data_IF_296390267669
#
_entry.id   IF_296390267669
#
_cell.length_a   1.000
_cell.length_b   1.000
_cell.length_c   1.000
_cell.angle_alpha   90.00
_cell.angle_beta   90.00
_cell.angle_gamma   90.00
#
_symmetry.space_group_name_H-M   'P 1'
#
loop_
_entity.id
_entity.type
_entity.pdbx_description
1 polymer ?
#
# COMPACT_ATOMS: atom_id res chain seq x y z
N UNK A 1 -13.48 -14.22 19.79
CA UNK A 1 -14.04 -12.75 20.19
C UNK A 1 -15.38 -12.16 19.78
N UNK A 2 -15.78 -11.76 18.46
CA UNK A 2 -16.82 -11.27 17.98
C UNK A 2 -18.18 -11.94 18.22
N UNK A 3 -18.06 -12.95 18.00
CA UNK A 3 -19.30 -13.78 18.44
C UNK A 3 -19.92 -13.28 19.58
N UNK A 4 -19.66 -13.19 20.47
CA UNK A 4 -20.07 -13.66 22.26
C UNK A 4 -20.38 -11.31 22.41
N UNK A 5 -19.75 -10.90 22.12
CA UNK A 5 -19.58 -9.43 21.97
C UNK A 5 -20.64 -9.14 21.23
N UNK A 6 -21.26 -9.34 20.25
CA UNK A 6 -22.40 -9.46 19.26
C UNK A 6 -23.36 -9.73 19.91
N UNK A 7 -23.31 -10.74 20.45
CA UNK A 7 -25.04 -11.17 20.61
C UNK A 7 -24.80 -10.57 22.60
N UNK A 8 -24.38 -10.58 23.01
CA UNK A 8 -24.54 -9.84 24.40
C UNK A 8 -24.46 -8.03 24.40
N UNK A 9 -24.25 -7.98 23.43
CA UNK A 9 -23.87 -6.19 22.87
C UNK A 9 -22.96 -5.03 23.54
N UNK A 10 -21.89 -5.85 24.32
CA UNK A 10 -20.82 -5.43 25.31
C UNK A 10 -20.02 -4.09 24.55
N UNK A 11 -19.73 -3.30 25.13
CA UNK A 11 -19.43 -1.87 24.53
C UNK A 11 -18.02 -1.39 25.64
N UNK A 12 -16.92 -1.42 24.90
CA UNK A 12 -15.59 -1.21 25.99
C UNK A 12 -14.56 -0.69 25.03
N UNK A 13 -13.21 0.01 25.47
CA UNK A 13 -12.20 0.63 24.95
C UNK A 13 -11.23 -0.74 24.58
N UNK A 14 -11.49 -1.37 25.46
CA UNK A 14 -10.84 -2.92 25.07
C UNK A 14 -11.37 -3.73 24.06
N UNK A 15 -12.68 -3.52 23.83
CA UNK A 15 -13.25 -4.62 22.86
C UNK A 15 -12.76 -3.69 21.51
N UNK A 16 -12.62 -2.67 21.51
CA UNK A 16 -12.10 -1.52 20.16
C UNK A 16 -10.40 -2.01 20.26
N UNK A 17 -10.05 -1.80 21.24
CA UNK A 17 -8.23 -2.30 21.10
C UNK A 17 -8.21 -4.09 20.76
N UNK A 18 -9.44 -4.69 20.69
CA UNK A 18 -9.35 -6.20 20.42
C UNK A 18 -9.42 -6.08 19.26
N UNK A 19 -10.59 -5.18 18.53
CA UNK A 19 -10.59 -5.28 16.76
C UNK A 19 -9.94 -4.88 16.38
N UNK A 20 -8.95 -4.42 16.80
CA UNK A 20 -7.46 -2.96 16.37
C UNK A 20 -6.68 -3.99 16.31
N UNK A 21 -6.32 -4.97 17.30
CA UNK A 21 -5.41 -6.24 17.40
C UNK A 21 -5.75 -7.22 16.34
N UNK A 22 -7.22 -7.72 16.43
CA UNK A 22 -7.46 -8.22 14.81
C UNK A 22 -7.19 -8.34 13.77
N UNK A 23 -7.70 -7.22 13.67
CA UNK A 23 -6.60 -6.38 12.20
C UNK A 23 -5.08 -6.63 11.69
N UNK A 24 -4.34 -6.55 13.36
CA UNK A 24 -3.07 -6.67 12.71
C UNK A 24 -2.51 -8.27 12.13
N UNK A 25 -3.34 -8.51 12.38
CA UNK A 25 -3.52 -10.40 12.62
C UNK A 25 -4.10 -11.45 12.43
N UNK A 26 -5.22 -10.48 11.21
CA UNK A 26 -6.09 -11.41 10.55
C UNK A 26 -5.70 -11.97 9.24
N UNK A 27 -5.79 -13.20 9.16
CA UNK A 27 -5.54 -14.18 8.14
C UNK A 27 -5.96 -13.24 7.23
N UNK A 28 -5.69 -13.19 5.83
CA UNK A 28 -6.46 -12.08 4.31
C UNK A 28 -7.34 -13.25 4.04
N UNK A 29 -8.08 -12.63 3.08
CA UNK A 29 -9.03 -13.67 2.21
C UNK A 29 -8.76 -14.43 0.79
N UNK A 30 -8.47 -15.09 0.71
CA UNK A 30 -7.90 -15.80 -1.19
C UNK A 30 -8.37 -14.64 -2.21
N UNK A 31 -9.74 -14.12 -1.93
CA UNK A 31 -10.71 -13.04 -3.13
C UNK A 31 -11.27 -11.98 -2.09
N UNK A 32 -11.12 -11.14 -2.68
CA UNK A 32 -11.70 -9.40 -2.42
C UNK A 32 -13.07 -9.93 -1.80
N UNK A 33 -13.98 -10.50 -2.71
CA UNK A 33 -15.25 -10.98 -2.25
C UNK A 33 -15.17 -11.49 -0.57
N UNK A 34 -14.32 -12.24 -0.64
CA UNK A 34 -14.56 -12.94 0.62
C UNK A 34 -13.77 -11.89 1.49
N UNK A 35 -13.49 -11.26 1.68
CA UNK A 35 -12.67 -10.08 2.47
C UNK A 35 -13.49 -9.67 3.59
N UNK A 36 -13.01 -9.53 4.80
CA UNK A 36 -13.78 -9.55 5.96
C UNK A 36 -13.09 -8.81 7.06
N UNK A 37 -11.84 -8.15 6.72
CA UNK A 37 -11.28 -7.35 7.35
C UNK A 37 -12.06 -6.02 7.98
N UNK A 38 -13.17 -5.48 6.74
CA UNK A 38 -13.83 -4.71 7.03
C UNK A 38 -15.22 -4.48 8.20
N UNK A 39 -15.26 -5.73 8.17
CA UNK A 39 -16.55 -5.91 9.50
C UNK A 39 -15.68 -5.52 10.76
N UNK A 40 -14.42 -5.82 11.06
CA UNK A 40 -13.93 -5.56 12.36
C UNK A 40 -13.47 -3.53 12.42
N UNK A 41 -12.84 -3.24 11.23
CA UNK A 41 -12.42 -1.93 11.03
C UNK A 41 -14.32 -1.38 11.71
N UNK A 42 -15.73 -1.75 10.98
CA UNK A 42 -16.38 -1.19 11.17
C UNK A 42 -17.13 -1.45 12.29
N UNK A 43 -16.88 -2.60 13.38
CA UNK A 43 -17.12 -2.51 14.53
C UNK A 43 -16.34 -1.51 15.07
N UNK A 44 -14.82 -1.75 15.40
CA UNK A 44 -14.35 -1.04 15.92
C UNK A 44 -14.69 0.96 16.04
N UNK A 45 -14.54 1.26 15.04
CA UNK A 45 -15.21 2.88 14.81
C UNK A 45 -16.61 2.68 15.11
N UNK A 46 -17.55 2.43 14.97
CA UNK A 46 -18.93 1.85 15.71
C UNK A 46 -19.28 2.07 16.99
N UNK A 47 -18.10 1.33 17.79
CA UNK A 47 -18.35 1.15 19.08
C UNK A 47 -17.29 2.59 19.83
N UNK A 48 -16.43 2.61 19.00
CA UNK A 48 -15.80 4.46 19.07
C UNK A 48 -16.60 5.42 19.26
N UNK A 49 -17.59 5.67 18.11
CA UNK A 49 -18.69 6.52 17.59
C UNK A 49 -19.72 6.56 18.96
N UNK A 50 -20.22 5.57 19.63
CA UNK A 50 -21.16 5.25 20.07
C UNK A 50 -20.58 5.42 21.68
N UNK A 51 -18.96 5.03 22.06
CA UNK A 51 -18.78 5.79 23.04
C UNK A 51 -18.38 7.03 23.56
N UNK A 52 -18.48 7.81 22.26
CA UNK A 52 -17.30 9.25 21.98
C UNK A 52 -16.75 9.30 22.31
N UNK A 53 -15.89 8.89 21.76
CA UNK A 53 -14.51 8.24 21.76
C UNK A 53 -13.72 9.75 20.85
N UNK A 54 -14.43 10.22 19.88
CA UNK A 54 -13.66 11.24 18.91
C UNK A 54 -13.92 12.74 19.96
N UNK A 55 -15.15 12.59 20.58
CA UNK A 55 -15.25 13.88 21.59
C UNK A 55 -13.84 14.10 22.76
N UNK A 56 -13.38 15.23 22.98
CA UNK A 56 -12.57 15.55 24.15
C UNK A 56 -13.21 15.07 25.16
N UNK A 57 -12.31 14.71 25.99
CA UNK A 57 -13.18 13.77 27.67
C UNK A 57 -13.62 14.81 28.04
N UNK A 58 -14.81 15.23 28.48
CA UNK A 58 -15.39 16.55 29.26
C UNK A 58 -14.79 16.48 30.79
N UNK A 59 -13.78 17.30 31.25
CA UNK A 59 -13.59 17.09 32.68
C UNK A 59 -14.36 17.51 33.35
N UNK A 60 -15.36 16.47 34.14
CA UNK A 60 -16.40 16.98 34.97
C UNK A 60 -15.57 17.78 36.21
N UNK A 61 -16.14 18.92 36.95
CA UNK A 61 -15.29 19.71 37.28
C UNK A 61 -15.39 19.15 39.30
N UNK A 62 -15.36 17.70 39.44
CA UNK A 62 -15.43 16.97 40.59
C UNK A 62 -14.03 17.72 41.43
N UNK A 63 -14.57 18.84 41.96
CA UNK A 63 -13.12 19.27 42.71
C UNK A 63 -12.70 18.59 43.81
N UNK A 64 -12.99 17.68 44.58
CA UNK A 64 -13.09 17.13 45.72
C UNK A 64 -13.25 15.90 45.31
N UNK A 65 -12.00 15.05 44.87
CA UNK A 65 -11.89 13.77 44.34
C UNK A 65 -10.16 13.54 44.39
N UNK A 66 -9.25 12.24 45.13
CA UNK A 66 -7.71 12.23 45.21
C UNK A 66 -6.99 12.47 44.46
N UNK A 67 -5.72 12.32 44.69
CA UNK A 67 -4.92 13.13 43.46
C UNK A 67 -4.52 11.84 42.52
N UNK A 68 -4.25 10.79 43.32
CA UNK A 68 -4.06 9.28 42.37
C UNK A 68 -5.65 8.98 41.46
N UNK A 69 -6.79 9.33 41.88
CA UNK A 69 -8.18 9.10 41.46
C UNK A 69 -7.61 9.96 39.92
N UNK A 70 -7.32 11.62 40.17
CA UNK A 70 -6.93 12.51 39.14
C UNK A 70 -6.42 12.09 37.94
N UNK A 71 -5.20 11.38 38.10
CA UNK A 71 -4.23 10.73 37.46
C UNK A 71 -4.69 10.06 36.36
N UNK A 72 -5.41 8.72 37.29
CA UNK A 72 -6.09 7.43 36.54
C UNK A 72 -6.97 8.14 35.70
N UNK A 73 -8.09 8.86 36.10
CA UNK A 73 -8.77 9.35 34.95
C UNK A 73 -8.27 10.38 33.84
N UNK A 74 -7.22 10.66 33.84
CA UNK A 74 -6.38 11.50 32.84
C UNK A 74 -5.68 9.76 31.85
N UNK A 75 -5.42 9.47 32.39
CA UNK A 75 -4.78 8.18 31.73
C UNK A 75 -5.98 7.43 30.48
N UNK A 76 -6.79 6.98 31.27
CA UNK A 76 -8.25 6.68 30.76
C UNK A 76 -8.80 7.43 29.50
N UNK A 77 -8.72 8.91 30.09
CA UNK A 77 -9.23 10.06 28.68
C UNK A 77 -8.04 9.83 27.41
N UNK A 78 -6.67 9.78 27.94
CA UNK A 78 -6.01 9.87 26.72
C UNK A 78 -5.93 8.59 26.61
N UNK A 79 -6.21 7.08 26.57
CA UNK A 79 -6.45 5.86 26.12
C UNK A 79 -7.50 6.19 25.26
N UNK A 80 -8.61 6.86 25.68
CA UNK A 80 -9.77 6.84 24.56
C UNK A 80 -9.79 7.69 23.57
N UNK A 81 -9.03 8.81 23.59
CA UNK A 81 -8.33 10.00 22.53
C UNK A 81 -7.32 8.76 21.78
N UNK A 82 -6.00 7.82 22.13
CA UNK A 82 -5.28 7.28 21.25
C UNK A 82 -6.24 6.30 20.39
N UNK A 83 -7.30 5.48 21.18
CA UNK A 83 -7.83 4.58 20.51
C UNK A 83 -9.03 5.22 19.20
N UNK A 84 -9.07 6.29 19.27
CA UNK A 84 -9.82 6.87 18.39
C UNK A 84 -8.70 7.20 17.54
N UNK A 85 -7.59 7.40 17.17
CA UNK A 85 -6.83 8.40 16.56
C UNK A 85 -6.12 7.18 15.63
N UNK A 86 -6.09 5.89 16.54
CA UNK A 86 -5.76 4.67 15.80
C UNK A 86 -6.44 3.93 15.17
N UNK A 87 -7.52 4.08 15.05
CA UNK A 87 -8.40 3.04 14.13
C UNK A 87 -9.19 4.41 13.59
N UNK A 88 -8.88 5.22 13.99
CA UNK A 88 -9.40 6.48 12.14
C UNK A 88 -8.19 6.53 11.39
N UNK A 89 -6.81 6.54 11.72
CA UNK A 89 -5.89 6.47 11.09
C UNK A 89 -5.68 5.32 10.75
N UNK A 90 -5.97 4.01 10.95
CA UNK A 90 -5.90 2.84 10.57
C UNK A 90 -7.24 2.05 8.94
N UNK A 91 -8.35 3.44 9.14
CA UNK A 91 -9.37 3.27 8.24
C UNK A 91 -8.90 4.16 6.89
N UNK A 92 -8.47 5.50 7.24
CA UNK A 92 -7.47 5.87 6.71
C UNK A 92 -6.52 5.29 5.44
N UNK A 93 -5.59 4.70 6.16
CA UNK A 93 -4.79 4.09 5.66
C UNK A 93 -5.21 2.91 4.82
N UNK A 94 -6.09 2.22 5.20
CA UNK A 94 -6.67 0.66 4.63
C UNK A 94 -7.61 1.11 3.80
N UNK A 95 -8.03 2.31 3.48
CA UNK A 95 -8.77 2.76 2.25
C UNK A 95 -7.69 3.64 1.10
N UNK A 96 -6.96 4.30 1.67
CA UNK A 96 -6.25 4.68 0.23
C UNK A 96 -5.07 3.60 -0.45
N UNK A 97 -4.84 2.49 0.68
CA UNK A 97 -4.43 1.31 -0.44
C UNK A 97 -5.39 0.27 -0.87
N UNK A 98 -6.76 0.80 -0.84
CA UNK A 98 -7.71 0.11 -1.68
C UNK A 98 -8.49 1.42 -2.69
N UNK A 99 -7.55 2.31 -3.07
CA UNK A 99 -7.80 3.67 -3.86
C UNK A 99 -9.35 4.02 -3.37
N UNK A 100 -9.35 4.32 -1.98
CA UNK A 100 -10.28 5.02 -1.83
C UNK A 100 -9.89 6.35 -0.31
N UNK A 101 -10.08 7.32 -1.68
CA UNK A 101 -10.03 8.88 -0.62
C UNK A 101 -11.06 8.63 0.37
N UNK A 102 -10.64 8.85 1.56
CA UNK A 102 -11.11 8.94 3.04
C UNK A 102 -10.75 10.52 3.67
N UNK A 103 -11.59 11.22 3.56
CA UNK A 103 -11.28 12.85 4.36
C UNK A 103 -11.21 12.27 5.76
N UNK A 104 -10.44 13.15 6.08
CA UNK A 104 -10.28 12.75 8.09
C UNK A 104 -11.30 13.55 8.53
N UNK A 105 -12.43 13.43 9.05
CA UNK A 105 -13.15 13.83 10.24
C UNK A 105 -12.41 14.87 11.32
N UNK A 106 -12.75 16.36 11.45
CA UNK A 106 -12.58 17.54 11.87
C UNK A 106 -12.91 17.82 13.00
N UNK A 107 -12.70 17.00 13.78
CA UNK A 107 -13.32 16.77 15.55
C UNK A 107 -11.89 17.90 16.58
N UNK A 108 -12.86 18.13 17.89
CA UNK A 108 -11.85 18.67 18.67
C UNK A 108 -10.42 18.49 18.78
N UNK A 109 -10.26 16.70 18.97
CA UNK A 109 -9.74 16.03 19.07
C UNK A 109 -8.57 16.28 17.58
N UNK A 110 -8.77 16.22 16.45
CA UNK A 110 -8.04 15.96 15.61
C UNK A 110 -7.53 17.39 14.73
N UNK A 111 -8.50 18.49 15.11
CA UNK A 111 -7.90 20.03 15.06
C UNK A 111 -7.04 20.19 15.85
N UNK A 112 -7.39 19.99 17.36
CA UNK A 112 -6.15 20.19 18.49
C UNK A 112 -4.78 19.25 18.84
N UNK A 113 -4.43 18.55 17.32
CA UNK A 113 -3.78 17.12 17.58
C UNK A 113 -2.59 17.67 17.83
N UNK A 114 -1.96 18.97 17.22
CA UNK A 114 -0.25 19.58 17.38
C UNK A 114 -0.17 19.93 18.79
N UNK A 115 -1.22 20.12 19.84
CA UNK A 115 -1.01 20.37 21.00
C UNK A 115 -0.78 19.28 22.28
N UNK A 116 -1.95 18.03 21.18
CA UNK A 116 -2.50 16.64 22.02
C UNK A 116 -1.11 15.83 22.58
N UNK A 117 -0.32 15.76 21.51
CA UNK A 117 0.88 15.00 21.60
C UNK A 117 2.08 15.33 22.71
N UNK A 118 2.01 17.04 22.77
CA UNK A 118 3.22 17.94 23.90
C UNK A 118 2.19 17.31 25.28
N UNK A 119 1.58 16.79 25.26
CA UNK A 119 0.68 16.11 26.67
C UNK A 119 1.51 15.56 27.79
N UNK A 120 1.79 15.79 28.86
CA UNK A 120 2.74 14.77 29.91
C UNK A 120 2.84 13.66 29.97
N UNK A 121 1.42 13.06 29.48
CA UNK A 121 1.35 11.43 29.82
C UNK A 121 1.32 11.39 27.97
N UNK A 122 2.07 11.89 27.52
CA UNK A 122 2.47 11.34 25.96
C UNK A 122 3.09 10.35 25.98
N UNK A 123 3.24 9.59 24.85
CA UNK A 123 4.32 8.32 24.72
C UNK A 123 4.77 8.53 23.34
N UNK A 124 5.61 8.25 22.74
CA UNK A 124 6.66 8.10 21.61
C UNK A 124 5.34 7.95 20.25
N UNK A 125 4.70 7.09 20.68
CA UNK A 125 3.80 6.71 19.34
C UNK A 125 2.61 8.05 19.16
N UNK A 126 2.51 8.76 20.27
CA UNK A 126 1.65 9.71 19.75
C UNK A 126 2.44 10.94 19.12
N UNK A 127 3.11 11.23 18.81
CA UNK A 127 4.07 11.51 17.95
C UNK A 127 3.86 11.55 16.74
N UNK A 128 4.38 10.25 16.33
CA UNK A 128 3.59 9.83 15.22
C UNK A 128 2.31 9.69 14.88
N UNK A 129 1.40 9.58 15.39
CA UNK A 129 0.12 9.78 15.56
C UNK A 129 -0.36 11.19 14.81
N UNK A 130 0.00 12.34 15.77
CA UNK A 130 -0.12 13.39 15.07
C UNK A 130 0.47 13.53 13.94
N UNK A 131 1.62 13.31 13.38
CA UNK A 131 2.28 13.62 11.81
C UNK A 131 1.74 13.43 11.22
N UNK A 132 1.75 11.87 11.34
CA UNK A 132 0.13 10.66 10.45
C UNK A 132 -0.75 12.20 10.24
N UNK A 133 -1.73 12.37 10.94
CA UNK A 133 -3.05 12.97 10.89
C UNK A 133 -2.79 14.02 10.34
N UNK A 134 -1.72 14.96 10.79
CA UNK A 134 -1.64 16.23 10.37
C UNK A 134 -1.51 16.00 8.51
N UNK A 135 -0.54 15.19 8.45
CA UNK A 135 0.08 14.57 7.00
C UNK A 135 -1.10 14.58 5.63
N UNK A 136 -1.96 13.38 6.58
CA UNK A 136 -3.38 13.26 6.01
C UNK A 136 -4.61 14.79 5.60
N UNK A 137 -4.44 15.62 6.60
CA UNK A 137 -4.73 16.92 6.27
C UNK A 137 -4.03 17.58 5.20
N UNK A 138 -3.26 17.61 5.04
CA UNK A 138 -2.09 18.00 4.01
C UNK A 138 -2.59 17.33 2.62
N UNK A 139 -2.32 16.00 2.55
CA UNK A 139 -2.86 15.52 1.47
C UNK A 139 -3.82 15.70 1.20
N UNK A 140 -4.85 15.83 2.01
CA UNK A 140 -6.34 16.05 1.27
C UNK A 140 -6.39 17.86 0.95
N UNK A 141 -5.85 18.36 1.19
CA UNK A 141 -5.44 20.05 0.42
C UNK A 141 -5.04 19.83 -0.36
N UNK A 142 -3.58 19.34 -0.97
CA UNK A 142 -2.83 18.67 -2.05
C UNK A 142 -3.80 18.26 -3.22
N UNK A 143 -4.68 17.18 -2.97
CA UNK A 143 -5.81 16.41 -3.53
C UNK A 143 -6.60 17.76 -4.30
N UNK A 144 -7.29 18.31 -3.58
CA UNK A 144 -7.90 19.27 -3.51
C UNK A 144 -6.93 20.31 -4.95
N UNK A 145 -5.80 21.20 -4.39
CA UNK A 145 -5.48 21.61 -5.89
C UNK A 145 -4.72 21.28 -7.18
N UNK A 146 -4.35 19.90 -6.95
CA UNK A 146 -3.90 19.20 -7.92
C UNK A 146 -5.03 19.07 -8.65
N UNK A 147 -6.46 18.85 -8.33
CA UNK A 147 -7.62 18.59 -9.17
C UNK A 147 -7.96 19.79 -10.11
N UNK A 148 -7.70 21.12 -9.14
CA UNK A 148 -7.84 22.13 -9.98
C UNK A 148 -7.03 22.68 -11.18
N UNK A 149 -5.52 22.40 -10.73
CA UNK A 149 -4.91 22.72 -11.45
C UNK A 149 -4.33 21.70 -12.55
N UNK A 150 -4.95 20.37 -12.63
CA UNK A 150 -5.21 19.48 -13.67
C UNK A 150 -5.48 19.83 -15.00
N UNK A 151 -7.02 20.98 -14.79
CA UNK A 151 -7.43 21.62 -16.15
C UNK A 151 -6.37 22.71 -16.22
N UNK A 152 -5.86 23.04 -15.61
CA UNK A 152 -5.02 24.38 -16.81
C UNK A 152 -3.70 23.55 -17.38
N UNK A 153 -3.13 24.60 -18.43
CA UNK A 153 -2.30 23.87 -19.26
C UNK A 153 -0.77 24.52 -18.32
N UNK A 154 0.30 23.19 -18.29
CA UNK A 154 1.65 23.48 -17.90
C UNK A 154 2.76 23.92 -18.98
N UNK A 155 2.93 24.14 -20.10
CA UNK A 155 3.10 24.06 -21.26
C UNK A 155 5.18 24.52 -20.64
N UNK A 156 6.08 23.48 -21.11
CA UNK A 156 6.90 23.40 -20.71
C UNK A 156 8.10 23.70 -19.23
N UNK A 157 6.69 22.54 -18.71
CA UNK A 157 6.84 22.42 -17.28
C UNK A 157 6.93 21.42 -16.72
N UNK A 158 7.97 20.07 -17.28
CA UNK A 158 7.91 18.75 -17.19
C UNK A 158 8.10 18.58 -15.62
N UNK A 159 7.67 17.43 -14.87
CA UNK A 159 7.64 17.19 -13.25
C UNK A 159 7.02 17.83 -12.45
N UNK A 160 6.12 19.09 -13.04
CA UNK A 160 5.86 20.28 -12.07
C UNK A 160 4.60 19.39 -11.23
N UNK A 161 4.10 18.45 -10.87
CA UNK A 161 3.32 17.49 -10.22
C UNK A 161 4.53 16.97 -9.48
N UNK A 162 4.83 16.18 -9.52
CA UNK A 162 6.24 15.89 -8.81
C UNK A 162 6.84 17.26 -7.37
N UNK A 163 7.21 18.37 -8.94
CA UNK A 163 7.69 19.94 -7.93
C UNK A 163 6.68 20.45 -6.66
N UNK A 164 5.60 20.22 -7.21
CA UNK A 164 4.73 20.95 -6.38
C UNK A 164 4.20 19.76 -4.80
N UNK A 165 3.88 18.58 -5.48
CA UNK A 165 4.08 17.65 -4.30
C UNK A 165 5.16 18.10 -3.48
N UNK A 166 6.47 17.93 -3.74
CA UNK A 166 7.62 17.74 -2.89
C UNK A 166 7.40 19.10 -2.09
N UNK A 167 6.98 20.41 -2.78
CA UNK A 167 7.04 21.62 -2.03
C UNK A 167 6.47 21.93 -0.78
N UNK A 168 4.96 21.13 -1.14
CA UNK A 168 3.74 21.06 -0.33
C UNK A 168 4.09 20.20 0.98
N UNK A 169 5.35 19.62 0.94
CA UNK A 169 4.99 18.46 1.97
C UNK A 169 6.77 18.53 2.30
N UNK A 170 7.78 19.40 1.83
CA UNK A 170 9.30 19.54 2.64
C UNK A 170 8.89 20.04 4.07
N UNK A 171 8.13 21.55 4.35
CA UNK A 171 7.58 21.88 5.89
C UNK A 171 7.43 20.26 6.64
N UNK A 172 7.00 18.96 6.50
CA UNK A 172 6.31 18.08 7.10
C UNK A 172 7.54 17.31 7.39
N UNK A 173 8.17 16.91 6.02
CA UNK A 173 9.41 16.10 5.95
C UNK A 173 10.61 16.26 7.25
N UNK A 174 10.74 18.09 6.81
CA UNK A 174 11.23 18.04 7.75
C UNK A 174 11.40 18.41 9.14
N UNK A 175 9.93 18.52 9.53
CA UNK A 175 9.32 18.34 10.95
C UNK A 175 9.29 17.28 11.77
N UNK A 176 9.14 16.28 10.50
CA UNK A 176 8.63 14.71 11.39
C UNK A 176 9.74 13.45 11.20
N UNK A 177 10.14 13.62 9.36
CA UNK A 177 11.21 12.54 9.34
C UNK A 177 12.58 13.65 9.62
N UNK A 178 12.74 13.28 10.72
CA UNK A 178 14.56 14.08 11.12
C UNK A 178 15.67 12.97 11.18
N UNK A 179 16.25 13.10 10.00
CA UNK A 179 17.60 12.29 9.80
C UNK A 179 18.37 12.75 10.78
N UNK A 180 19.36 12.46 10.80
CA UNK A 180 20.13 11.18 10.38
C UNK A 180 19.64 9.47 10.60
N UNK A 181 18.96 8.88 9.56
CA UNK A 181 19.47 7.17 8.79
C UNK A 181 20.38 7.09 8.49
N UNK A 182 21.97 7.89 8.57
CA UNK A 182 23.02 7.49 7.89
C UNK A 182 24.09 8.36 8.87
N UNK A 183 24.87 6.98 9.43
CA UNK A 183 26.36 7.26 9.36
C UNK A 183 27.20 8.91 9.60
N UNK A 184 26.55 9.24 10.94
CA UNK A 184 28.13 10.10 11.74
C UNK A 184 28.83 8.83 11.56
N UNK A 185 30.09 9.10 10.87
CA UNK A 185 31.30 8.68 11.19
C UNK A 185 32.32 8.83 12.90
N UNK A 186 31.67 9.60 13.70
CA UNK A 186 31.75 9.50 14.85
C UNK A 186 32.28 8.17 15.78
N UNK A 187 32.84 7.69 15.92
CA UNK A 187 32.90 6.21 16.36
C UNK A 187 32.81 6.43 18.13
N UNK A 188 31.98 7.10 18.53
CA UNK A 188 32.05 7.29 20.27
C UNK A 188 30.75 7.76 20.70
N UNK A 189 29.72 7.24 19.91
CA UNK A 189 28.61 7.85 20.31
C UNK A 189 27.46 5.98 19.34
N UNK A 190 27.25 5.48 20.60
CA UNK A 190 26.29 4.02 20.36
C UNK A 190 25.40 4.07 19.25
N UNK A 191 24.94 3.68 18.45
CA UNK A 191 23.99 3.74 17.51
C UNK A 191 22.34 3.84 18.24
N UNK A 192 21.65 4.69 18.03
CA UNK A 192 20.44 4.94 18.92
C UNK A 192 19.64 3.06 18.68
N UNK A 193 18.77 3.23 19.93
CA UNK A 193 18.10 2.11 20.22
C UNK A 193 16.72 1.72 18.56
N UNK A 194 17.06 0.72 18.48
CA UNK A 194 16.35 -0.01 17.18
C UNK A 194 14.88 0.61 17.60
N UNK A 195 14.09 0.49 18.39
CA UNK A 195 12.70 1.31 19.03
C UNK A 195 12.59 3.03 18.69
N UNK A 196 13.85 2.96 18.82
CA UNK A 196 13.52 4.91 17.96
C UNK A 196 13.87 5.04 16.63
N UNK A 197 14.45 4.25 16.11
CA UNK A 197 14.14 4.30 14.60
C UNK A 197 12.70 3.54 13.99
N UNK A 198 11.95 2.86 14.54
CA UNK A 198 11.16 2.21 13.88
C UNK A 198 9.50 3.39 13.94
N UNK A 199 9.13 4.49 14.62
CA UNK A 199 8.29 5.18 14.72
C UNK A 199 8.78 6.16 13.38
N UNK A 200 10.22 6.17 13.20
CA UNK A 200 10.47 7.06 12.00
C UNK A 200 10.10 6.44 11.06
N UNK A 201 10.45 5.69 10.59
CA UNK A 201 10.81 4.55 9.62
C UNK A 201 8.93 4.38 9.11
N UNK A 202 8.59 4.02 10.04
CA UNK A 202 7.39 4.10 9.77
C UNK A 202 6.40 5.42 9.13
N UNK A 203 6.80 6.62 9.76
CA UNK A 203 6.59 7.79 9.12
C UNK A 203 7.20 8.19 6.96
N UNK A 204 8.20 7.53 7.42
CA UNK A 204 9.04 7.62 5.87
C UNK A 204 7.87 6.86 5.26
N UNK A 205 7.77 5.62 5.45
CA UNK A 205 6.49 4.75 4.50
C UNK A 205 5.35 5.24 4.36
N UNK A 206 4.78 6.17 5.45
CA UNK A 206 3.65 7.04 5.16
C UNK A 206 3.45 8.58 4.03
N UNK A 207 5.00 8.62 4.07
CA UNK A 207 5.09 9.93 3.21
C UNK A 207 5.54 9.38 1.95
N UNK A 208 6.32 8.02 1.97
CA UNK A 208 6.67 7.40 0.01
C UNK A 208 5.28 6.92 -0.07
N UNK A 209 4.54 6.63 0.29
CA UNK A 209 3.32 5.85 0.04
C UNK A 209 2.10 7.07 -0.16
N UNK A 210 2.01 7.99 0.64
CA UNK A 210 0.88 9.34 0.04
C UNK A 210 1.71 10.25 -1.10
N UNK A 211 3.15 10.23 -1.23
CA UNK A 211 3.65 10.97 -2.30
C UNK A 211 3.16 10.33 -3.24
N UNK A 212 3.29 9.22 -3.63
CA UNK A 212 3.06 7.46 -4.54
C UNK A 212 1.58 8.25 -5.14
N UNK A 213 0.62 8.20 -3.97
CA UNK A 213 -0.65 8.24 -4.33
C UNK A 213 -0.80 9.54 -4.58
N UNK A 214 -0.42 10.40 -4.41
CA UNK A 214 -0.72 11.74 -5.02
C UNK A 214 -0.26 11.82 -6.55
N UNK A 215 0.81 11.60 -6.24
CA UNK A 215 1.06 11.23 -8.09
C UNK A 215 0.55 10.82 -9.15
N UNK A 216 -0.17 9.40 -8.44
CA UNK A 216 -0.89 8.52 -9.19
C UNK A 216 -2.58 8.78 -9.25
N UNK A 217 -3.45 9.73 -8.51
CA UNK A 217 -4.28 10.66 -8.86
C UNK A 217 -4.12 11.75 -9.76
N UNK A 218 -2.92 12.35 -9.52
CA UNK A 218 -2.68 13.85 -10.45
C UNK A 218 -2.19 13.01 -11.92
N UNK A 219 -1.83 11.77 -12.25
CA UNK A 219 -1.75 10.90 -13.56
C UNK A 219 -3.53 10.68 -14.19
N UNK A 220 -3.94 10.54 -13.20
CA UNK A 220 -5.79 10.00 -13.47
C UNK A 220 -6.51 11.48 -13.81
N UNK A 221 -5.78 12.64 -12.98
CA UNK A 221 -6.56 14.02 -13.26
C UNK A 221 -6.35 14.90 -14.49
N UNK A 222 -4.89 14.69 -14.92
CA UNK A 222 -4.15 15.40 -16.06
C UNK A 222 -4.77 14.40 -17.66
N UNK A 223 -4.67 12.88 -17.39
CA UNK A 223 -4.70 11.84 -18.00
C UNK A 223 -6.73 12.09 -18.97
N UNK A 224 -7.16 12.62 -18.39
CA UNK A 224 -9.11 12.64 -17.68
C UNK A 224 -9.38 13.93 -18.57
N UNK A 225 -7.95 15.23 -18.90
CA UNK A 225 -8.43 16.32 -19.47
C UNK A 225 -7.56 16.59 -20.73
N UNK A 226 -7.20 15.71 -21.36
CA UNK A 226 -6.77 15.36 -22.94
C UNK A 226 -5.71 16.57 -22.82
N UNK A 227 -4.14 16.12 -22.36
CA UNK A 227 -3.65 16.97 -22.37
C UNK A 227 -2.73 16.15 -23.44
N UNK A 228 -1.03 17.07 -22.99
CA UNK A 228 -0.48 15.87 -24.22
C UNK A 228 0.16 14.74 -24.04
N UNK A 229 0.75 13.99 -24.75
CA UNK A 229 0.88 12.35 -24.05
C UNK A 229 2.42 12.91 -24.28
N UNK A 230 3.38 13.82 -23.89
CA UNK A 230 4.62 14.29 -23.41
C UNK A 230 4.47 14.60 -21.92
N UNK A 231 3.35 15.11 -21.70
CA UNK A 231 3.12 15.81 -20.53
C UNK A 231 2.44 14.54 -19.39
N UNK A 232 1.57 13.52 -20.10
CA UNK A 232 1.75 12.44 -19.38
C UNK A 232 2.87 11.47 -19.34
N UNK A 233 3.92 11.44 -19.75
CA UNK A 233 5.00 10.74 -20.17
C UNK A 233 5.91 11.26 -18.76
N UNK A 234 6.10 12.50 -18.70
CA UNK A 234 6.84 13.19 -17.28
C UNK A 234 6.07 12.62 -16.41
N UNK A 235 5.11 12.59 -16.06
CA UNK A 235 3.84 12.21 -15.07
C UNK A 235 4.40 10.65 -14.62
N UNK A 236 4.21 9.93 -15.60
CA UNK A 236 4.45 8.65 -15.71
C UNK A 236 5.94 8.01 -15.33
N UNK A 237 6.90 9.20 -15.44
CA UNK A 237 7.92 8.78 -14.86
C UNK A 237 8.07 9.20 -13.68
N UNK A 238 7.70 10.28 -12.81
CA UNK A 238 7.71 10.39 -11.51
C UNK A 238 6.59 9.55 -10.98
N UNK A 239 5.97 8.59 -11.58
CA UNK A 239 5.26 7.95 -10.83
C UNK A 239 5.95 6.48 -10.62
N UNK A 240 6.85 6.32 -11.60
CA UNK A 240 7.70 4.93 -11.87
C UNK A 240 8.76 5.32 -11.03
N UNK A 241 9.50 6.05 -10.53
CA UNK A 241 10.78 6.24 -9.56
C UNK A 241 10.14 6.61 -8.24
N UNK A 242 9.16 6.97 -8.16
CA UNK A 242 8.48 7.32 -6.89
C UNK A 242 8.04 5.72 -6.20
N UNK A 243 7.28 4.93 -7.08
CA UNK A 243 7.53 3.49 -6.81
C UNK A 243 8.18 2.32 -6.97
N UNK A 244 9.56 2.23 -7.71
CA UNK A 244 10.80 2.05 -7.27
C UNK A 244 11.33 2.13 -6.09
N UNK A 245 11.10 3.72 -5.81
CA UNK A 245 12.01 4.00 -4.54
C UNK A 245 11.46 3.21 -3.34
N UNK A 246 9.98 3.37 -3.51
CA UNK A 246 8.85 2.49 -2.30
C UNK A 246 9.91 1.12 -2.49
N UNK A 247 9.85 0.46 -3.23
CA UNK A 247 10.41 -0.63 -3.48
C UNK A 247 11.84 -1.03 -2.96
N UNK A 248 12.62 -0.11 -3.23
CA UNK A 248 14.30 0.06 -2.62
C UNK A 248 14.34 0.01 -1.30
N UNK A 249 13.37 1.01 -0.81
CA UNK A 249 13.26 1.09 0.42
C UNK A 249 12.75 0.05 1.26
N UNK A 250 11.58 -0.49 0.40
CA UNK A 250 11.06 -2.29 1.53
C UNK A 250 12.37 -2.85 1.42
N UNK A 251 13.11 -3.24 0.22
CA UNK A 251 14.32 -3.97 0.23
C UNK A 251 15.21 -3.75 1.38
N UNK A 252 15.94 -2.66 1.45
CA UNK A 252 16.87 -2.03 2.41
C UNK A 252 16.36 -2.05 3.85
N UNK A 253 15.10 -1.60 4.07
CA UNK A 253 14.65 -1.84 5.58
C UNK A 253 14.67 -3.26 6.23
N UNK A 254 14.32 -3.81 5.15
CA UNK A 254 13.90 -5.25 5.53
C UNK A 254 14.85 -6.29 5.61
N UNK A 255 15.83 -5.98 4.96
CA UNK A 255 17.54 -6.47 4.98
C UNK A 255 18.06 -6.15 6.37
N UNK A 256 17.62 -4.55 6.69
CA UNK A 256 18.41 -3.40 7.85
C UNK A 256 17.97 -4.04 9.15
N UNK A 257 16.55 -4.09 9.17
CA UNK A 257 16.22 -4.20 10.61
C UNK A 257 14.89 -5.47 10.84
N UNK A 258 15.16 -6.10 9.45
CA UNK A 258 14.23 -7.81 9.28
C UNK A 258 12.90 -7.60 10.13
N UNK A 259 12.99 -8.73 11.22
CA UNK A 259 11.62 -9.24 11.80
C UNK A 259 11.11 -8.35 12.18
N UNK A 260 11.47 -7.14 12.84
CA UNK A 260 11.38 -5.93 13.76
C UNK A 260 10.45 -5.30 12.83
N UNK A 261 10.35 -5.38 11.21
CA UNK A 261 9.45 -4.26 10.87
C UNK A 261 8.25 -5.40 10.52
N UNK A 262 8.07 -6.91 10.52
CA UNK A 262 7.28 -7.76 10.57
C UNK A 262 5.98 -7.50 11.04
N UNK A 263 5.99 -6.74 11.89
CA UNK A 263 4.55 -5.73 12.71
C UNK A 263 3.83 -4.79 11.91
N UNK A 264 4.32 -4.13 10.80
CA UNK A 264 4.08 -3.03 10.02
C UNK A 264 2.39 -3.32 9.59
N UNK A 265 1.62 -2.04 9.53
CA UNK A 265 0.15 -2.53 9.37
C UNK A 265 0.16 -3.06 7.68
N UNK A 266 -1.38 -3.67 7.65
CA UNK A 266 -1.63 -4.66 6.36
C UNK A 266 -1.54 -3.66 5.46
N UNK A 267 -2.10 -2.14 5.30
CA UNK A 267 -1.64 -1.01 4.33
C UNK A 267 -0.31 -0.98 3.34
N UNK A 268 0.61 -1.08 4.53
CA UNK A 268 2.04 -0.80 4.09
C UNK A 268 2.21 -1.43 3.37
N UNK A 269 1.97 -3.28 3.70
CA UNK A 269 2.28 -4.48 2.80
C UNK A 269 1.41 -4.21 1.65
N UNK A 270 0.18 -3.65 1.58
CA UNK A 270 -0.61 -3.42 0.25
C UNK A 270 -0.17 -2.63 -0.71
N UNK A 271 0.48 -1.16 -0.01
CA UNK A 271 1.37 0.09 -1.04
C UNK A 271 2.82 -0.71 -1.62
N UNK A 272 3.47 -1.19 -0.56
CA UNK A 272 4.62 -1.64 -1.34
C UNK A 272 4.05 -2.61 -2.33
N UNK A 273 3.13 -3.72 -2.61
CA UNK A 273 2.42 -4.44 -3.58
C UNK A 273 2.34 -3.88 -4.77
N UNK A 274 1.69 -2.79 -4.34
CA UNK A 274 1.12 -1.83 -5.39
C UNK A 274 2.19 -1.01 -6.39
N UNK A 275 2.95 -0.45 -5.54
CA UNK A 275 4.63 0.08 -5.77
C UNK A 275 4.82 -1.08 -6.70
N UNK A 276 5.31 -2.04 -6.41
CA UNK A 276 5.82 -3.10 -7.06
C UNK A 276 4.79 -4.09 -9.04
N UNK A 277 3.85 -3.57 -8.45
CA UNK A 277 3.02 -3.75 -9.86
C UNK A 277 2.85 -2.70 -10.57
N UNK A 278 2.73 -1.33 -10.22
CA UNK A 278 2.65 -0.15 -10.82
C UNK A 278 4.06 0.08 -11.42
N UNK A 279 5.22 0.11 -11.13
CA UNK A 279 6.49 -0.14 -11.52
C UNK A 279 6.63 -0.56 -13.00
N UNK A 280 6.12 -2.06 -12.76
CA UNK A 280 6.40 -3.38 -13.68
C UNK A 280 5.18 -2.47 -14.76
N UNK A 281 4.18 -2.36 -14.60
CA UNK A 281 2.99 -1.49 -15.43
C UNK A 281 3.57 -0.62 -16.12
N UNK A 282 4.54 0.34 -15.92
CA UNK A 282 4.80 1.85 -16.23
C UNK A 282 6.06 1.56 -16.81
N UNK A 283 6.89 0.68 -16.53
CA UNK A 283 8.05 0.57 -17.06
C UNK A 283 8.65 0.14 -18.97
N UNK A 284 7.48 -0.48 -19.60
CA UNK A 284 7.19 -1.00 -20.92
C UNK A 284 6.92 0.41 -21.64
N UNK A 285 5.59 1.60 -20.78
CA UNK A 285 5.09 2.82 -21.05
C UNK A 285 6.50 3.68 -21.04
N UNK A 286 7.54 3.42 -20.52
CA UNK A 286 8.78 4.41 -20.46
C UNK A 286 9.49 3.82 -21.48
N UNK A 287 10.19 2.82 -21.32
CA UNK A 287 11.74 2.68 -21.61
C UNK A 287 11.09 1.33 -23.05
N UNK A 288 9.93 1.47 -23.24
CA UNK A 288 9.45 0.00 -24.25
C UNK A 288 9.81 -1.23 -24.39
N UNK A 289 9.46 -1.98 -24.91
CA UNK A 289 9.33 -3.36 -24.59
C UNK A 289 10.83 -4.43 -25.13
N UNK A 290 11.73 -3.58 -24.91
CA UNK A 290 12.75 -4.15 -25.53
C UNK A 290 13.36 -5.55 -24.19
N UNK A 291 13.54 -6.89 -24.49
CA UNK A 291 13.97 -7.79 -23.56
C UNK A 291 15.29 -7.33 -23.47
N UNK A 292 15.02 -7.84 -21.52
CA UNK A 292 16.66 -7.67 -20.84
C UNK A 292 16.54 -6.13 -20.37
N UNK A 293 15.96 -5.02 -20.98
CA UNK A 293 16.09 -3.68 -20.55
C UNK A 293 15.51 -3.76 -18.69
N UNK A 294 14.55 -5.01 -18.66
CA UNK A 294 13.93 -4.71 -17.22
C UNK A 294 14.66 -5.77 -16.31
N UNK A 295 15.82 -6.60 -16.29
CA UNK A 295 16.35 -7.38 -15.19
C UNK A 295 16.65 -6.99 -14.30
N UNK A 296 17.32 -5.15 -14.11
CA UNK A 296 17.29 -5.27 -12.58
C UNK A 296 16.09 -4.65 -12.07
N UNK A 297 15.27 -3.94 -12.25
CA UNK A 297 13.68 -4.28 -12.25
C UNK A 297 13.19 -5.50 -11.47
N UNK A 298 13.03 -6.42 -12.40
CA UNK A 298 12.45 -7.70 -12.32
C UNK A 298 13.41 -8.51 -10.94
N UNK A 299 14.92 -7.81 -11.35
CA UNK A 299 15.52 -8.39 -10.03
C UNK A 299 15.13 -7.75 -8.28
N UNK A 300 15.02 -6.59 -8.56
CA UNK A 300 14.35 -5.61 -7.09
C UNK A 300 13.48 -6.07 -6.97
N UNK A 301 12.09 -6.24 -8.04
CA UNK A 301 10.85 -6.89 -7.25
C UNK A 301 10.83 -8.18 -6.90
N UNK A 302 11.64 -9.03 -7.70
CA UNK A 302 11.73 -10.51 -6.56
C UNK A 302 12.31 -10.09 -5.40
N UNK A 303 13.24 -9.62 -5.26
CA UNK A 303 13.41 -9.29 -3.44
C UNK A 303 12.54 -8.96 -2.82
N UNK A 304 11.52 -7.51 -3.57
CA UNK A 304 10.16 -7.78 -2.78
C UNK A 304 9.28 -8.86 -2.52
N UNK A 305 8.97 -9.48 -3.44
CA UNK A 305 8.52 -10.78 -3.37
C UNK A 305 8.96 -11.81 -2.14
N UNK A 306 10.21 -11.81 -2.09
CA UNK A 306 10.72 -12.80 -0.94
C UNK A 306 10.60 -11.87 0.08
N UNK A 307 10.94 -10.63 0.35
CA UNK A 307 10.27 -10.14 1.97
C UNK A 307 9.38 -9.72 2.11
N UNK A 308 8.00 -9.99 1.14
CA UNK A 308 7.01 -9.80 1.33
C UNK A 308 6.52 -11.27 1.68
N UNK A 309 6.60 -12.48 1.39
CA UNK A 309 6.49 -13.97 1.39
C UNK A 309 7.07 -14.07 2.64
N UNK A 310 8.27 -13.59 3.48
CA UNK A 310 8.72 -14.25 4.68
C UNK A 310 8.04 -13.14 5.95
N UNK A 311 7.79 -11.93 5.79
CA UNK A 311 7.25 -11.04 6.39
C UNK A 311 6.02 -11.34 7.03
N UNK A 312 4.67 -11.80 6.13
CA UNK A 312 3.82 -12.46 5.90
C UNK A 312 3.78 -13.92 7.01
N UNK A 313 4.75 -14.32 6.67
CA UNK A 313 4.47 -16.14 7.30
C UNK A 313 5.86 -16.45 8.23
N UNK A 314 5.99 -15.23 9.23
CA UNK A 314 6.56 -15.00 10.25
C UNK A 314 5.67 -14.12 11.22
N UNK A 315 5.72 -14.79 12.57
CA UNK A 315 6.21 -16.51 13.23
C UNK A 315 5.91 -17.45 12.03
N UNK A 316 6.07 -18.86 11.86
CA UNK A 316 5.86 -20.01 11.07
C UNK A 316 4.31 -20.18 11.03
N UNK A 317 3.52 -19.86 12.02
CA UNK A 317 1.98 -20.17 12.25
C UNK A 317 0.76 -18.94 11.78
N UNK A 318 1.56 -17.97 11.39
CA UNK A 318 0.96 -16.70 10.42
C UNK A 318 1.00 -16.75 8.92
N UNK A 319 -0.28 -16.63 8.87
CA UNK A 319 -0.45 -16.36 7.20
C UNK A 319 -1.37 -14.65 6.85
N UNK A 320 -0.25 -13.51 6.94
CA UNK A 320 -0.37 -12.33 6.80
C UNK A 320 -1.16 -11.89 5.50
N UNK A 321 -1.46 -11.05 5.20
CA UNK A 321 -1.69 -10.22 3.69
C UNK A 321 -0.44 -10.25 3.03
N UNK A 322 0.55 -9.92 3.54
CA UNK A 322 2.27 -9.70 3.01
C UNK A 322 2.45 -11.32 2.35
N UNK A 323 2.10 -12.31 2.53
CA UNK A 323 2.58 -13.75 2.07
C UNK A 323 1.41 -13.62 0.95
N UNK A 324 0.31 -13.65 0.90
CA UNK A 324 -0.19 -13.60 0.14
C UNK A 324 -0.26 -12.83 -1.65
N UNK A 325 0.22 -11.00 -0.86
CA UNK A 325 0.27 -9.90 -1.74
C UNK A 325 1.87 -10.59 -2.58
N UNK A 326 3.41 -11.34 -1.89
CA UNK A 326 4.28 -11.75 -2.47
C UNK A 326 3.79 -13.00 -3.33
N UNK A 327 2.96 -13.54 -3.20
CA UNK A 327 2.44 -14.86 -3.44
C UNK A 327 2.06 -14.69 -5.32
N UNK A 328 1.16 -13.38 -5.44
CA UNK A 328 0.62 -13.04 -6.46
C UNK A 328 1.59 -11.92 -7.11
N UNK A 329 2.57 -11.44 -6.67
CA UNK A 329 3.74 -10.31 -7.06
C UNK A 329 4.42 -11.46 -8.23
N UNK A 330 5.17 -13.03 -7.30
CA UNK A 330 5.59 -14.22 -8.07
C UNK A 330 4.85 -14.36 -9.17
N UNK A 331 3.89 -14.97 -8.92
CA UNK A 331 3.24 -14.87 -10.68
C UNK A 331 3.35 -14.24 -11.64
N UNK A 332 2.90 -13.34 -11.25
CA UNK A 332 3.09 -11.89 -12.18
C UNK A 332 4.84 -11.70 -12.83
N UNK A 333 5.86 -11.90 -11.86
CA UNK A 333 6.91 -11.80 -12.20
C UNK A 333 7.49 -13.28 -12.77
N UNK A 334 7.19 -14.25 -12.62
CA UNK A 334 7.48 -15.34 -13.38
C UNK A 334 6.25 -15.67 -14.91
N UNK A 335 4.98 -14.74 -14.94
CA UNK A 335 4.83 -14.79 -16.44
C UNK A 335 5.57 -13.92 -16.83
N UNK A 336 5.88 -12.71 -16.74
CA UNK A 336 7.10 -11.68 -17.43
C UNK A 336 8.31 -12.49 -17.90
N UNK A 337 9.05 -13.11 -16.49
CA UNK A 337 10.30 -13.57 -17.18
C UNK A 337 10.19 -14.81 -18.14
N UNK A 338 9.20 -15.40 -18.35
CA UNK A 338 8.69 -16.55 -19.00
C UNK A 338 8.86 -15.88 -20.48
N UNK A 339 7.84 -14.44 -21.43
CA UNK A 339 7.74 -14.21 -21.89
C UNK A 339 9.43 -13.49 -22.56
N UNK A 340 10.01 -13.37 -21.57
CA UNK A 340 11.58 -12.97 -22.02
C UNK A 340 12.01 -13.98 -22.97
N UNK A 341 12.61 -14.93 -22.13
CA UNK A 341 12.60 -16.78 -22.63
C UNK A 341 11.94 -16.51 -24.06
N UNK A 342 10.70 -17.23 -24.19
CA UNK A 342 10.48 -17.21 -25.40
C UNK A 342 10.78 -16.23 -26.71
N UNK A 343 10.93 -15.14 -26.37
CA UNK A 343 11.33 -13.81 -27.07
C UNK A 343 12.70 -13.88 -27.15
N UNK A 344 13.71 -14.99 -26.58
CA UNK A 344 15.42 -15.15 -26.82
C UNK A 344 14.96 -15.87 -28.09
N UNK A 345 15.96 -15.86 -29.41
CA UNK A 345 15.97 -16.31 -30.62
C UNK A 345 16.58 -17.41 -30.07
N UNK A 346 15.77 -18.55 -30.40
CA UNK A 346 16.83 -20.18 -30.44
C UNK A 346 17.55 -19.98 -31.63
N UNK A 347 18.65 -20.22 -30.96
CA UNK A 347 19.81 -20.41 -32.02
C UNK A 347 20.50 -21.45 -32.38
N UNK A 348 20.41 -21.64 -33.27
CA UNK A 348 19.64 -23.52 -34.28
C UNK A 348 21.36 -23.86 -34.07
N UNK A 349 21.42 -24.63 -33.06
CA UNK A 349 22.38 -25.38 -32.64
C UNK A 349 22.69 -26.47 -33.65
N UNK A 350 23.78 -25.72 -34.37
CA UNK A 350 24.45 -26.30 -35.89
C UNK A 350 25.51 -27.61 -34.85
N UNK A 351 24.70 -29.12 -35.37
CA UNK A 351 25.55 -30.23 -35.25
C UNK A 351 26.54 -30.60 -34.87
N UNK A 352 26.80 -31.41 -33.35
CA UNK A 352 27.33 -32.14 -33.03
C UNK A 352 27.08 -33.91 -33.37
N UNK A 353 27.90 -34.96 -34.43
CA UNK A 353 27.02 -35.99 -34.58
C UNK A 353 27.19 -37.40 -33.68
N UNK A 354 26.64 -37.88 -33.73
CA UNK A 354 25.99 -39.25 -33.44
C UNK A 354 26.80 -39.95 -32.84
N UNK A 355 26.43 -40.54 -31.61
CA UNK A 355 26.57 -42.36 -30.99
C UNK A 355 25.59 -42.94 -31.02
N UNK A 356 25.08 -43.37 -31.94
CA UNK A 356 24.06 -44.97 -31.95
C UNK A 356 24.60 -45.81 -30.12
N UNK A 357 23.50 -46.25 -29.46
CA UNK A 357 23.14 -47.34 -29.07
C UNK A 357 21.78 -47.86 -28.43
N UNK A 358 20.49 -48.14 -29.40
CA UNK A 358 19.92 -49.26 -29.19
C UNK A 358 19.31 -49.16 -27.84
N UNK A 359 18.19 -49.01 -27.71
CA UNK A 359 16.85 -49.96 -27.70
C UNK A 359 15.09 -49.10 -28.19
N UNK A 360 15.12 -50.29 -29.03
CA UNK A 360 13.32 -50.81 -29.33
C UNK A 360 12.42 -50.88 -28.48
N UNK A 361 11.59 -50.23 -28.40
CA UNK A 361 9.79 -50.32 -29.77
C UNK A 361 9.12 -50.81 -29.64
N UNK A 362 7.84 -49.67 -29.49
CA UNK A 362 6.94 -49.95 -29.78
C UNK A 362 5.77 -49.23 -30.50
N UNK A 363 5.58 -49.22 -31.42
CA UNK A 363 4.42 -48.21 -32.08
C UNK A 363 3.18 -49.18 -31.86
N UNK A 364 1.65 -48.56 -32.31
CA UNK A 364 1.02 -48.19 -33.46
C UNK A 364 0.29 -47.18 -32.68
N UNK A 365 -0.85 -46.76 -34.13
CA UNK A 365 -1.23 -44.96 -34.00
C UNK A 365 -3.01 -45.27 -34.08
N UNK A 366 -3.33 -43.85 -34.66
CA UNK A 366 -4.18 -42.93 -35.48
C UNK A 366 -4.18 -41.86 -35.39
N UNK A 367 -3.37 -40.58 -36.43
CA UNK A 367 -4.53 -40.36 -37.51
C UNK A 367 -6.17 -39.76 -37.49
N UNK A 368 -5.98 -38.63 -37.94
CA UNK A 368 -5.80 -37.48 -38.40
C UNK A 368 -6.57 -36.28 -38.34
N UNK A 369 -6.23 -34.97 -38.62
CA UNK A 369 -6.50 -35.05 -40.56
C UNK A 369 -5.92 -33.06 -40.46
N UNK A 370 -5.60 -32.93 -41.23
CA UNK A 370 -5.62 -31.44 -41.54
C UNK A 370 -6.81 -30.39 -42.13
N UNK A 371 -6.37 -28.56 -42.22
CA UNK A 371 -7.16 -27.98 -43.26
C UNK A 371 -6.30 -26.27 -42.67
N UNK A 372 -6.55 -25.71 -43.85
CA UNK A 372 -5.38 -24.45 -44.40
C UNK A 372 -6.20 -23.34 -44.46
N UNK A 373 -5.49 -21.76 -44.08
CA UNK A 373 -5.70 -21.00 -44.46
C UNK A 373 -7.30 -20.26 -43.46
N UNK A 374 -6.83 -18.68 -43.05
CA UNK A 374 -6.18 -17.64 -43.79
C UNK A 374 -5.91 -16.72 -43.07
N UNK A 375 -5.37 -15.16 -43.50
CA UNK A 375 -4.43 -14.57 -43.20
C UNK A 375 -5.24 -13.10 -42.95
N UNK A 376 -5.37 -12.31 -41.86
CA UNK A 376 -5.70 -10.95 -41.30
C UNK A 376 -5.66 -10.96 -40.07
N UNK A 377 -4.69 -10.11 -39.69
CA UNK A 377 -4.41 -8.47 -39.56
C UNK A 377 -4.54 -8.45 -37.96
N UNK A 378 -4.05 -7.71 -37.46
CA UNK A 378 -3.69 -6.53 -36.18
C UNK A 378 -5.29 -6.02 -35.75
N UNK A 379 -5.42 -6.11 -34.95
CA UNK A 379 -5.19 -5.61 -33.72
C UNK A 379 -6.83 -6.15 -32.53
N UNK A 380 -5.70 -6.90 -31.50
CA UNK A 380 -6.63 -6.99 -30.07
C UNK A 380 -5.18 -7.40 -29.17
N UNK A 381 -5.23 -6.29 -28.39
CA UNK A 381 -4.38 -6.29 -26.97
C UNK A 381 -5.02 -5.61 -26.22
N UNK A 382 -6.10 -5.15 -25.77
CA UNK A 382 -6.87 -4.39 -24.82
C UNK A 382 -7.77 -4.66 -24.58
N UNK A 383 -7.89 -6.06 -23.59
CA UNK A 383 -8.79 -6.20 -23.12
C UNK A 383 -8.74 -7.11 -21.59
N UNK A 384 -8.86 -7.57 -21.12
CA UNK A 384 -9.11 -8.35 -19.65
C UNK A 384 -7.87 -9.07 -19.19
N UNK A 385 -6.88 -7.93 -18.39
CA UNK A 385 -6.14 -8.46 -17.15
C UNK A 385 -6.32 -7.44 -16.25
N UNK A 386 -7.75 -8.00 -15.12
CA UNK A 386 -8.09 -7.15 -14.14
C UNK A 386 -6.62 -7.68 -13.25
N UNK A 387 -6.35 -7.13 -12.37
CA UNK A 387 -4.93 -7.59 -11.57
C UNK A 387 -5.95 -8.12 -9.58
N UNK A 388 -6.88 -7.45 -9.97
CA UNK A 388 -7.78 -7.95 -8.58
C UNK A 388 -9.23 -8.28 -8.51
N UNK A 389 -9.78 -9.15 -9.58
CA UNK A 389 -11.08 -9.52 -9.99
C UNK A 389 -11.01 -10.78 -10.86
N UNK A 390 -11.20 -11.87 -10.36
CA UNK A 390 -12.04 -12.39 -11.87
C UNK A 390 -12.89 -13.91 -10.31
N UNK A 391 -13.86 -14.46 -10.56
CA UNK A 391 -14.71 -14.24 -12.17
C UNK A 391 -16.75 -14.25 -11.26
N UNK A 392 -16.91 -13.56 -11.98
CA UNK A 392 -18.81 -13.64 -11.52
C UNK A 392 -19.48 -14.48 -11.91
N UNK A 393 -20.58 -15.55 -11.65
CA UNK A 393 -21.47 -16.82 -11.85
C UNK A 393 -22.64 -15.92 -11.95
N UNK A 394 -22.94 -16.01 -13.75
CA UNK A 394 -24.49 -15.25 -14.17
C UNK A 394 -25.36 -15.37 -13.14
N UNK A 395 -26.09 -13.89 -13.31
CA UNK A 395 -27.74 -14.42 -13.32
C UNK A 395 -27.90 -12.57 -14.08
N UNK A 396 -29.32 -11.88 -14.24
CA UNK A 396 -29.56 -11.05 -15.02
C UNK A 396 -29.91 -9.79 -14.45
N UNK A 397 -29.58 -8.77 -15.22
CA UNK A 397 -29.93 -7.62 -15.84
C UNK A 397 -31.06 -7.08 -14.51
N UNK A 398 -30.90 -6.38 -13.62
CA UNK A 398 -31.41 -4.56 -13.34
C UNK A 398 -30.79 -3.46 -13.50
N UNK A 399 -30.71 -2.66 -14.11
CA UNK A 399 -30.34 -0.74 -14.22
C UNK A 399 -30.64 -0.20 -13.01
N UNK A 400 -29.30 0.12 -12.59
CA UNK A 400 -29.00 1.59 -11.91
C UNK A 400 -28.11 2.13 -12.10
N UNK A 401 -27.34 3.16 -12.35
CA UNK A 401 -26.80 4.35 -12.51
C UNK A 401 -25.75 3.82 -11.64
N UNK A 402 -24.30 4.12 -11.60
CA UNK A 402 -23.14 4.00 -10.55
C UNK A 402 -21.74 4.40 -11.86
N UNK A 403 -20.78 4.95 -11.17
CA UNK A 403 -19.65 5.70 -11.85
C UNK A 403 -18.84 4.73 -12.26
N UNK A 404 -17.92 4.37 -13.38
CA UNK A 404 -17.12 3.60 -13.76
C UNK A 404 -15.48 3.91 -13.47
N UNK A 405 -15.41 3.37 -11.70
CA UNK A 405 -13.77 3.90 -11.41
C UNK A 405 -12.82 2.51 -11.57
N UNK A 406 -13.11 1.40 -12.17
CA UNK A 406 -12.82 -0.42 -11.75
C UNK A 406 -12.01 -0.50 -13.20
N UNK A 407 -12.03 0.09 -14.31
CA UNK A 407 -11.77 -0.33 -15.46
C UNK A 407 -10.05 -0.12 -16.29
N UNK A 408 -9.41 0.59 -15.26
CA UNK A 408 -8.35 1.02 -15.72
C UNK A 408 -6.98 0.53 -14.87
N UNK A 409 -6.97 -0.38 -14.11
CA UNK A 409 -6.15 -1.32 -13.53
C UNK A 409 -5.51 -2.58 -13.88
#
# INVERSE_FOLDING_TARGET
MSKHVHTDGFKSVEIIQGYYISLLSATPANYLGEERLWLYTNYAFSIAAELGLDHRARQRNTRNVHDTTSVMCQRMARNRERNWLQILLWECANSAACGRITTLPETELTQNIENWWLHPLADSTNRSTCAFTLFRREMAALDADLRTQAVLPHPNHPHWIAERVDLALDSWVERWISFPLATTSDTTIAPPPLEAEFPAVYLYYVYLHGRLLTLCYALYYVSKNNNTEHDLNAIREDCFEAAVKVCEIAVQDLQKMGDSLYCMLAPTWAMISYAAVLALQLFPLLHGARPGNDVELLSLLGLVTLHLERAGSTPPHRFGIATLLGQHLKIILRTRASNLVDLAPHSENKNFPSLDTQRQAYNEPLAGTAGLADMQSYDDFWTSFDPFFASTTVLPEMESNGEPFANVF
#
